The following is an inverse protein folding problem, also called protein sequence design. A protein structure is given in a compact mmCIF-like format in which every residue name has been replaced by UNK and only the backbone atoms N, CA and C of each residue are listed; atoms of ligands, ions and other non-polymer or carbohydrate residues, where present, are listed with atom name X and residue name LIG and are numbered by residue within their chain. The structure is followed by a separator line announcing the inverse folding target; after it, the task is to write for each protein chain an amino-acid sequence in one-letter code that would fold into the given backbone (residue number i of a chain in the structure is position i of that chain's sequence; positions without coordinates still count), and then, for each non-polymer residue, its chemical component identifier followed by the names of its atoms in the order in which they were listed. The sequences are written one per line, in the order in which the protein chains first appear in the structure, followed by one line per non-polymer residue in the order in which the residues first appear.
data_IF_084564314383
#
_entry.id   IF_084564314383
#
_cell.length_a   1.000
_cell.length_b   1.000
_cell.length_c   1.000
_cell.angle_alpha   90.00
_cell.angle_beta   90.00
_cell.angle_gamma   90.00
#
_symmetry.space_group_name_H-M   'P 1'
#
loop_
_entity.id
_entity.type
_entity.pdbx_description
1 polymer ?
#
# COMPACT_ATOMS: atom_id res chain seq x y z
N UNK A 1 20.86 6.60 4.18
CA UNK A 1 20.88 7.60 4.95
C UNK A 1 21.33 7.51 5.63
N UNK A 2 22.43 8.47 6.27
CA UNK A 2 23.22 8.62 7.34
C UNK A 2 22.44 10.09 7.88
N UNK A 3 22.06 10.01 9.11
CA UNK A 3 21.26 10.96 9.82
C UNK A 3 23.23 11.64 10.51
N UNK A 4 23.56 12.79 10.15
CA UNK A 4 24.96 13.73 10.70
C UNK A 4 23.84 14.10 11.69
N UNK A 5 25.22 13.90 12.76
CA UNK A 5 24.64 14.40 14.11
C UNK A 5 25.11 15.59 14.25
N UNK A 6 24.08 16.85 14.26
CA UNK A 6 24.50 18.24 14.44
C UNK A 6 25.59 18.38 15.98
N UNK A 7 26.75 18.62 15.88
CA UNK A 7 27.59 18.83 17.04
C UNK A 7 27.51 20.40 17.38
N UNK A 8 26.28 20.75 18.02
CA UNK A 8 26.62 21.87 19.08
C UNK A 8 27.70 22.31 19.76
N UNK A 9 28.77 21.71 19.72
CA UNK A 9 29.58 22.38 20.52
C UNK A 9 30.91 22.72 19.80
N UNK A 10 30.82 21.88 18.64
CA UNK A 10 32.17 22.09 17.50
C UNK A 10 31.14 23.86 16.70
N UNK A 11 29.87 23.84 16.82
CA UNK A 11 29.20 24.56 16.12
C UNK A 11 29.56 26.25 16.99
N UNK A 12 29.18 26.03 18.07
CA UNK A 12 29.30 27.22 19.30
C UNK A 12 30.65 27.73 19.16
N UNK A 13 31.86 26.61 19.05
CA UNK A 13 33.21 27.14 18.82
C UNK A 13 33.59 27.62 17.56
N UNK A 14 33.15 27.48 16.75
CA UNK A 14 33.43 28.06 15.60
C UNK A 14 32.67 29.92 15.21
N UNK A 15 31.75 29.84 16.01
CA UNK A 15 31.50 30.96 15.78
C UNK A 15 31.64 32.03 16.48
N UNK A 16 31.95 31.50 18.07
CA UNK A 16 33.02 32.33 18.88
C UNK A 16 34.62 32.44 18.03
N UNK A 17 34.97 31.38 17.74
CA UNK A 17 36.68 31.47 17.06
C UNK A 17 36.91 31.91 16.00
N UNK A 18 35.54 31.88 15.03
CA UNK A 18 35.94 32.53 13.67
C UNK A 18 35.27 33.22 12.85
N UNK A 19 33.61 33.27 13.60
CA UNK A 19 32.92 34.85 13.54
C UNK A 19 32.68 35.31 14.47
N UNK A 20 33.73 35.42 15.54
CA UNK A 20 33.79 36.67 16.49
C UNK A 20 32.84 37.10 17.47
N UNK A 21 31.91 36.11 17.03
CA UNK A 21 30.59 36.45 18.06
C UNK A 21 30.69 35.94 19.73
N UNK A 22 30.10 36.98 20.58
CA UNK A 22 30.12 36.52 22.01
C UNK A 22 29.69 35.42 22.15
N UNK A 23 30.27 34.66 23.38
CA UNK A 23 29.72 33.54 24.32
C UNK A 23 28.29 33.13 24.02
N UNK A 24 27.55 34.39 24.38
CA UNK A 24 26.24 34.52 24.56
C UNK A 24 24.98 34.21 23.11
N UNK A 25 26.11 35.17 22.00
CA UNK A 25 25.60 35.09 20.73
C UNK A 25 25.31 33.76 20.43
N UNK A 26 26.91 32.98 20.68
CA UNK A 26 26.84 31.91 19.79
C UNK A 26 26.63 30.76 20.32
N UNK A 27 25.60 30.98 21.74
CA UNK A 27 25.19 30.02 22.61
C UNK A 27 23.32 29.96 21.97
N UNK A 28 23.17 30.97 22.18
CA UNK A 28 21.35 31.82 21.73
C UNK A 28 21.34 31.50 20.61
N UNK A 29 22.41 31.47 19.38
CA UNK A 29 22.17 31.25 17.80
C UNK A 29 22.51 29.64 17.78
N UNK A 30 23.39 28.71 18.42
CA UNK A 30 22.87 27.17 18.57
C UNK A 30 21.76 26.65 19.13
N UNK A 31 21.25 27.63 20.43
CA UNK A 31 19.97 26.77 20.43
C UNK A 31 18.73 27.14 19.78
N UNK A 32 18.88 28.01 19.20
CA UNK A 32 18.06 28.61 18.22
C UNK A 32 17.63 27.63 16.82
N UNK A 33 18.86 27.35 16.41
CA UNK A 33 18.92 26.40 15.24
C UNK A 33 18.64 25.31 15.50
N UNK A 34 19.13 24.07 17.27
CA UNK A 34 19.15 22.95 17.51
C UNK A 34 17.50 22.74 17.72
N UNK A 35 16.77 24.03 18.31
CA UNK A 35 15.32 23.34 18.30
C UNK A 35 14.72 23.72 17.46
N UNK A 36 15.12 24.26 16.08
CA UNK A 36 14.48 23.47 14.80
C UNK A 36 14.89 22.30 14.17
N UNK A 37 15.71 21.68 14.54
CA UNK A 37 16.14 20.50 13.52
C UNK A 37 15.41 18.88 13.74
N UNK A 38 14.89 18.38 13.43
CA UNK A 38 14.83 17.16 13.28
C UNK A 38 15.67 16.61 14.18
N UNK A 39 15.51 15.70 15.26
CA UNK A 39 16.38 15.13 16.07
C UNK A 39 16.65 13.51 15.86
N UNK A 40 17.93 13.24 16.32
CA UNK A 40 17.64 11.71 16.28
C UNK A 40 16.71 10.73 16.53
N UNK A 41 15.92 11.19 17.57
CA UNK A 41 14.77 10.28 18.10
C UNK A 41 13.61 10.61 17.04
N UNK A 42 13.46 11.95 16.10
CA UNK A 42 12.31 12.05 15.16
C UNK A 42 12.66 11.04 13.76
N UNK A 43 14.06 10.95 13.46
CA UNK A 43 14.31 10.13 12.54
C UNK A 43 14.31 8.77 12.51
N UNK A 44 14.14 8.01 13.98
CA UNK A 44 14.23 6.98 14.61
C UNK A 44 12.66 6.47 14.22
N UNK A 45 11.87 7.78 14.71
CA UNK A 45 10.68 7.62 14.65
C UNK A 45 9.99 7.18 13.57
N UNK A 46 9.62 7.74 12.36
CA UNK A 46 9.96 8.01 11.14
C UNK A 46 9.85 6.89 10.57
N UNK A 47 11.49 6.15 10.92
CA UNK A 47 11.71 4.95 10.17
C UNK A 47 11.03 3.96 11.17
N UNK A 48 10.26 3.86 12.16
CA UNK A 48 9.35 2.63 12.71
C UNK A 48 8.20 2.91 11.74
N UNK A 49 7.56 4.14 11.64
CA UNK A 49 6.74 4.45 10.94
C UNK A 49 6.91 3.75 9.45
N UNK A 50 7.99 4.56 8.78
CA UNK A 50 7.98 3.97 7.42
C UNK A 50 7.69 2.39 7.69
N UNK A 51 8.46 1.68 8.21
CA UNK A 51 8.46 0.18 8.39
C UNK A 51 7.14 -0.37 8.74
N UNK A 52 6.71 0.05 9.43
CA UNK A 52 4.83 -0.13 9.65
C UNK A 52 3.64 -0.01 8.55
N UNK A 53 3.97 1.49 7.79
CA UNK A 53 3.30 1.23 6.83
C UNK A 53 3.77 0.36 5.75
N UNK A 54 5.06 0.12 5.54
CA UNK A 54 5.59 -1.29 4.71
C UNK A 54 4.91 -2.46 4.84
N UNK A 55 4.78 -2.61 6.25
CA UNK A 55 4.32 -3.84 6.10
C UNK A 55 2.57 -4.34 6.44
N UNK A 56 1.78 -2.82 6.76
CA UNK A 56 0.28 -2.99 6.63
C UNK A 56 0.03 -3.18 5.03
N UNK A 57 0.84 -1.78 4.38
CA UNK A 57 0.69 -1.92 2.38
C UNK A 57 0.76 -3.41 2.34
N UNK A 58 2.06 -3.79 2.31
CA UNK A 58 1.98 -5.72 1.81
C UNK A 58 0.69 -6.54 2.34
N UNK A 59 0.46 -6.35 3.48
CA UNK A 59 -0.76 -7.09 4.24
C UNK A 59 -1.99 -6.34 3.24
N UNK A 60 -2.34 -5.32 2.95
CA UNK A 60 -3.52 -4.86 2.40
C UNK A 60 -3.17 -4.91 0.72
N UNK A 61 -2.13 -5.04 0.31
CA UNK A 61 -2.12 -5.39 -1.15
C UNK A 61 -2.36 -7.26 -1.42
N UNK A 62 -1.72 -7.88 -0.33
CA UNK A 62 -2.04 -9.47 -0.17
C UNK A 62 -3.52 -9.49 -0.21
N UNK A 63 -4.25 -8.92 0.76
CA UNK A 63 -5.85 -9.16 1.34
C UNK A 63 -6.64 -8.55 0.20
N UNK A 64 -6.38 -7.56 -0.68
CA UNK A 64 -6.66 -7.19 -2.38
C UNK A 64 -6.52 -8.09 -3.41
N UNK A 65 -5.11 -8.72 -2.97
CA UNK A 65 -5.06 -10.21 -4.50
C UNK A 65 -5.68 -11.23 -3.67
N UNK A 66 -6.17 -11.43 -3.05
CA UNK A 66 -6.88 -12.77 -2.36
C UNK A 66 -8.12 -12.63 -2.31
N UNK A 67 -8.84 -11.61 -2.63
CA UNK A 67 -10.27 -11.19 -2.82
C UNK A 67 -10.56 -10.84 -4.34
N UNK A 68 -9.84 -10.31 -4.79
CA UNK A 68 -9.88 -10.66 -6.79
C UNK A 68 -9.79 -11.85 -6.20
N UNK A 69 -8.77 -12.76 -6.46
CA UNK A 69 -8.92 -13.79 -6.88
C UNK A 69 -9.90 -14.99 -6.75
N UNK A 70 -10.82 -14.87 -5.07
CA UNK A 70 -12.50 -15.10 -4.93
C UNK A 70 -12.95 -14.32 -6.18
N UNK A 71 -13.61 -13.78 -6.09
CA UNK A 71 -13.96 -12.71 -6.53
C UNK A 71 -14.01 -13.53 -8.01
N UNK A 72 -12.94 -13.75 -9.19
CA UNK A 72 -13.00 -13.98 -10.29
C UNK A 72 -13.55 -15.42 -10.14
N UNK A 73 -12.96 -16.27 -9.21
CA UNK A 73 -13.76 -18.09 -9.10
C UNK A 73 -15.08 -17.80 -8.98
N UNK A 74 -15.72 -17.09 -8.36
CA UNK A 74 -16.72 -16.79 -7.85
C UNK A 74 -17.88 -16.54 -9.48
N UNK A 75 -17.15 -15.43 -9.46
CA UNK A 75 -17.84 -15.19 -10.91
C UNK A 75 -17.51 -16.25 -11.86
N UNK A 76 -16.36 -16.76 -12.05
CA UNK A 76 -16.27 -17.74 -13.18
C UNK A 76 -17.15 -19.21 -13.02
N UNK A 77 -17.49 -19.86 -11.84
CA UNK A 77 -18.58 -20.58 -11.50
C UNK A 77 -19.77 -19.94 -11.72
N UNK A 78 -20.33 -19.07 -11.62
CA UNK A 78 -21.30 -18.25 -11.94
C UNK A 78 -21.45 -18.44 -13.02
N UNK A 79 -20.92 -17.70 -14.43
CA UNK A 79 -20.51 -18.21 -15.53
C UNK A 79 -20.95 -19.76 -16.29
N UNK A 80 -19.96 -20.30 -15.71
CA UNK A 80 -19.96 -21.79 -15.65
C UNK A 80 -21.33 -22.27 -15.54
N UNK A 81 -21.78 -22.23 -14.35
CA UNK A 81 -23.49 -22.40 -13.91
C UNK A 81 -24.61 -22.06 -14.67
N UNK A 82 -24.50 -20.79 -15.19
CA UNK A 82 -25.92 -20.40 -16.43
C UNK A 82 -25.34 -20.32 -17.71
N UNK A 83 -24.16 -21.10 -18.41
CA UNK A 83 -23.67 -21.43 -19.44
C UNK A 83 -24.05 -23.16 -19.59
N UNK A 84 -24.26 -24.06 -18.25
CA UNK A 84 -24.72 -25.27 -18.11
C UNK A 84 -25.86 -25.34 -18.07
N UNK A 85 -26.61 -24.49 -17.75
CA UNK A 85 -27.81 -24.13 -17.52
C UNK A 85 -28.61 -24.20 -18.56
N UNK A 86 -28.46 -23.22 -19.58
CA UNK A 86 -28.62 -22.63 -21.21
C UNK A 86 -28.57 -23.80 -22.22
N UNK A 87 -27.60 -24.32 -22.00
CA UNK A 87 -27.11 -25.79 -22.83
C UNK A 87 -28.08 -26.61 -23.00
N UNK A 88 -28.32 -27.18 -21.80
CA UNK A 88 -28.85 -27.79 -21.01
C UNK A 88 -30.83 -27.50 -21.22
N UNK A 89 -31.45 -26.80 -21.53
CA UNK A 89 -32.05 -26.38 -21.78
C UNK A 89 -32.38 -25.91 -23.53
N UNK A 90 -31.58 -25.84 -24.04
CA UNK A 90 -31.51 -26.04 -25.41
C UNK A 90 -31.12 -26.92 -26.33
N UNK A 91 -30.47 -27.91 -25.26
CA UNK A 91 -31.12 -29.36 -25.59
C UNK A 91 -32.83 -29.85 -25.84
N UNK A 92 -32.88 -29.73 -24.41
CA UNK A 92 -34.24 -30.68 -24.20
C UNK A 92 -34.97 -30.15 -25.16
N UNK A 93 -35.52 -28.27 -25.54
CA UNK A 93 -35.62 -28.18 -26.41
C UNK A 93 -35.53 -28.49 -28.14
N UNK A 94 -34.45 -28.64 -28.62
CA UNK A 94 -34.20 -29.75 -29.46
C UNK A 94 -34.97 -31.03 -29.54
N UNK A 95 -34.75 -31.86 -28.80
CA UNK A 95 -35.09 -32.80 -28.66
C UNK A 95 -36.65 -33.38 -29.10
N UNK A 96 -37.31 -31.89 -28.32
CA UNK A 96 -38.93 -31.89 -28.24
C UNK A 96 -39.15 -31.54 -29.12
N UNK A 97 -38.62 -30.58 -30.19
CA UNK A 97 -38.84 -30.43 -31.18
C UNK A 97 -38.68 -31.32 -32.54
N UNK A 98 -37.99 -32.54 -32.35
CA UNK A 98 -37.43 -33.47 -33.35
C UNK A 98 -38.50 -34.23 -32.98
N UNK A 99 -39.10 -34.60 -31.53
CA UNK A 99 -40.05 -35.39 -31.43
C UNK A 99 -41.33 -35.62 -32.17
N UNK A 100 -41.85 -33.85 -31.59
CA UNK A 100 -43.08 -33.17 -32.27
C UNK A 100 -43.00 -33.34 -33.83
N UNK A 101 -42.12 -33.11 -34.56
CA UNK A 101 -41.79 -33.49 -36.09
C UNK A 101 -42.18 -34.67 -36.57
N UNK A 102 -41.68 -35.88 -35.95
CA UNK A 102 -41.52 -37.07 -36.13
C UNK A 102 -43.20 -37.66 -35.73
N UNK A 103 -43.85 -37.16 -35.13
CA UNK A 103 -45.75 -37.43 -34.45
C UNK A 103 -45.97 -36.93 -35.46
N UNK A 104 -45.71 -35.46 -36.15
CA UNK A 104 -46.72 -35.33 -37.63
C UNK A 104 -46.81 -35.72 -38.86
N UNK A 105 -45.32 -36.27 -38.88
CA UNK A 105 -45.26 -37.03 -40.36
C UNK A 105 -45.10 -38.05 -40.25
N UNK A 106 -45.80 -38.99 -39.56
CA UNK A 106 -46.62 -40.15 -39.31
C UNK A 106 -48.34 -40.20 -39.35
#
# INVERSE_FOLDING_TARGET
MTAVAFDTLRFVRTLRDKARMSPEQAEGLAEAIQADFATKPDIKDLKSDIETLKITTRSDLREAELRLEAKIAATKSDIVKWMTGSTGSQAVVLVGAIVALSRITH
#
